data_IF_481782459538
#
_entry.id   IF_481782459538
#
_cell.length_a   1.000
_cell.length_b   1.000
_cell.length_c   1.000
_cell.angle_alpha   90.00
_cell.angle_beta   90.00
_cell.angle_gamma   90.00
#
_symmetry.space_group_name_H-M   'P 1'
#
loop_
_entity.id
_entity.type
_entity.pdbx_description
1 polymer ?
#
# COMPACT_ATOMS: atom_id res chain seq x y z
N UNK A 1 1.26 -25.49 14.08
CA UNK A 1 0.15 -24.32 13.08
C UNK A 1 0.64 -23.06 12.95
N UNK A 2 1.27 -22.77 11.77
CA UNK A 2 1.60 -21.31 11.99
C UNK A 2 0.65 -20.78 10.44
N UNK A 3 0.32 -19.40 10.69
CA UNK A 3 0.51 -18.74 9.04
C UNK A 3 1.99 -18.07 8.76
N UNK A 4 2.16 -18.33 8.10
CA UNK A 4 3.33 -17.48 7.37
C UNK A 4 3.44 -16.16 6.68
N UNK A 5 2.39 -15.52 6.84
CA UNK A 5 2.27 -13.99 6.30
C UNK A 5 1.08 -13.52 5.60
N UNK A 6 0.95 -12.52 5.10
CA UNK A 6 0.14 -12.25 3.44
C UNK A 6 0.55 -12.92 2.50
N UNK A 7 -0.06 -14.04 1.73
CA UNK A 7 -0.20 -14.31 0.52
C UNK A 7 -0.08 -13.65 -0.61
N UNK A 8 -1.55 -12.97 -0.91
CA UNK A 8 -1.21 -12.40 -1.92
C UNK A 8 -2.54 -11.71 -1.63
N UNK A 9 -2.91 -10.36 -2.50
CA UNK A 9 -4.12 -9.13 -2.25
C UNK A 9 -4.88 -9.34 -3.46
N UNK A 10 -6.21 -9.24 -2.95
CA UNK A 10 -7.21 -9.04 -4.43
C UNK A 10 -7.44 -7.43 -4.54
N UNK A 11 -7.82 -6.88 -5.46
CA UNK A 11 -8.51 -5.97 -5.82
C UNK A 11 -9.59 -5.80 -6.15
N UNK A 12 -10.70 -5.29 -5.70
CA UNK A 12 -11.95 -5.51 -6.99
C UNK A 12 -11.22 -3.69 -7.97
N UNK A 13 -11.32 -3.99 -8.88
CA UNK A 13 -11.35 -2.52 -9.79
C UNK A 13 -12.61 -2.65 -10.86
N UNK A 14 -12.85 -1.77 -11.33
CA UNK A 14 -14.10 -1.29 -12.00
C UNK A 14 -14.02 -0.99 -14.03
N UNK A 15 -12.27 -1.13 -13.78
CA UNK A 15 -12.34 -1.21 -15.19
C UNK A 15 -10.74 -1.59 -15.25
N UNK A 16 -10.29 -2.49 -15.57
CA UNK A 16 -9.27 -3.26 -15.75
C UNK A 16 -7.92 -2.58 -16.36
N UNK A 17 -8.15 -1.78 -17.57
CA UNK A 17 -7.74 -1.29 -18.72
C UNK A 17 -6.78 0.05 -17.57
N UNK A 18 -7.76 0.55 -16.47
CA UNK A 18 -7.57 1.98 -15.98
C UNK A 18 -6.55 1.58 -14.55
N UNK A 19 -6.92 0.02 -14.22
CA UNK A 19 -6.03 -0.50 -12.82
C UNK A 19 -4.84 -0.58 -13.52
N UNK A 20 -4.76 -1.60 -14.31
CA UNK A 20 -3.69 -2.50 -15.29
C UNK A 20 -2.30 -0.94 -15.50
N UNK A 21 -2.92 -0.28 -15.66
CA UNK A 21 -1.71 1.36 -16.25
C UNK A 21 -1.43 2.00 -15.06
N UNK A 22 -2.04 1.99 -13.71
CA UNK A 22 -1.89 2.60 -12.67
C UNK A 22 -1.10 1.07 -11.96
N UNK A 23 -1.17 0.11 -11.98
CA UNK A 23 -0.70 -0.57 -10.85
C UNK A 23 1.00 -0.94 -11.72
N UNK A 24 0.89 -1.50 -13.01
CA UNK A 24 2.09 -1.89 -13.59
C UNK A 24 2.66 -0.55 -14.49
N UNK A 25 2.16 0.51 -14.59
CA UNK A 25 2.61 1.73 -15.69
C UNK A 25 3.23 2.88 -14.23
N UNK A 26 2.11 3.04 -13.65
CA UNK A 26 2.39 4.35 -12.60
C UNK A 26 3.57 3.88 -11.25
N UNK A 27 3.03 2.52 -10.82
CA UNK A 27 3.46 1.79 -9.10
C UNK A 27 4.64 0.95 -9.74
N UNK A 28 4.83 0.20 -10.90
CA UNK A 28 5.76 -0.14 -11.63
C UNK A 28 5.83 -1.53 -11.45
N UNK A 29 4.78 -2.25 -10.70
CA UNK A 29 4.20 -3.71 -10.45
C UNK A 29 4.67 -4.54 -11.65
N UNK A 30 5.16 -5.67 -11.40
CA UNK A 30 5.99 -6.68 -12.47
C UNK A 30 4.64 -7.29 -12.98
N UNK A 31 4.01 -7.53 -14.18
CA UNK A 31 2.90 -8.17 -14.80
C UNK A 31 3.56 -9.54 -14.72
N UNK A 32 2.74 -10.65 -14.65
CA UNK A 32 2.78 -11.55 -14.54
C UNK A 32 1.72 -12.41 -15.54
N UNK A 33 0.36 -12.40 -15.65
CA UNK A 33 -0.37 -12.84 -16.49
C UNK A 33 -2.12 -11.55 -16.23
N UNK A 34 -2.58 -11.70 -17.39
CA UNK A 34 -3.80 -11.05 -17.66
C UNK A 34 -4.65 -11.43 -18.48
N UNK A 35 -5.90 -11.75 -18.08
CA UNK A 35 -7.41 -12.13 -18.36
C UNK A 35 -8.17 -11.26 -18.75
N UNK A 36 -9.32 -11.66 -19.34
CA UNK A 36 -10.49 -10.32 -19.74
C UNK A 36 -11.24 -9.94 -18.17
N UNK A 37 -11.29 -10.77 -17.74
CA UNK A 37 -11.59 -10.22 -15.85
C UNK A 37 -10.80 -10.55 -14.69
N UNK A 38 -9.32 -9.96 -15.38
CA UNK A 38 -8.50 -10.02 -13.85
C UNK A 38 -7.45 -9.79 -14.44
N UNK A 39 -6.44 -9.84 -13.70
CA UNK A 39 -4.72 -10.09 -13.69
C UNK A 39 -4.17 -10.47 -12.55
N UNK A 40 -2.50 -10.54 -12.47
CA UNK A 40 -1.57 -10.93 -11.49
C UNK A 40 -0.38 -10.16 -11.48
N UNK A 41 -0.11 -9.42 -11.24
CA UNK A 41 1.10 -8.72 -10.96
C UNK A 41 1.93 -8.97 -9.36
N UNK A 42 3.13 -8.54 -9.54
CA UNK A 42 3.82 -8.60 -8.27
C UNK A 42 4.27 -6.82 -7.43
N UNK A 43 4.64 -6.97 -6.40
CA UNK A 43 5.30 -5.47 -5.89
C UNK A 43 6.05 -6.02 -4.96
N UNK A 44 7.64 -6.33 -5.19
CA UNK A 44 8.46 -6.64 -4.05
C UNK A 44 7.66 -8.07 -3.81
N UNK A 45 7.67 -8.59 -2.63
CA UNK A 45 7.62 -10.09 -2.50
C UNK A 45 5.43 -10.25 -2.90
N UNK A 46 4.99 -9.13 -2.54
CA UNK A 46 3.41 -9.27 -2.47
C UNK A 46 2.80 -9.70 -4.03
N UNK A 47 2.14 -10.35 -4.07
CA UNK A 47 1.21 -11.27 -5.09
C UNK A 47 0.11 -10.01 -5.40
N UNK A 48 -0.55 -9.49 -5.91
CA UNK A 48 -1.05 -8.17 -6.02
C UNK A 48 -2.14 -9.12 -7.47
N UNK A 49 -3.45 -9.19 -7.02
CA UNK A 49 -4.67 -9.45 -8.05
C UNK A 49 -5.40 -8.01 -8.25
N UNK A 50 -6.05 -8.51 -9.61
CA UNK A 50 -6.79 -7.13 -9.97
C UNK A 50 -7.90 -8.08 -10.12
N UNK A 51 -9.25 -7.73 -9.89
CA UNK A 51 -10.36 -8.52 -10.27
C UNK A 51 -11.16 -7.77 -10.83
N UNK A 52 -11.93 -7.70 -11.84
CA UNK A 52 -12.97 -7.11 -12.78
C UNK A 52 -14.19 -7.18 -11.83
N UNK A 53 -14.56 -5.68 -11.30
CA UNK A 53 -15.72 -5.65 -10.92
C UNK A 53 -16.63 -4.51 -11.28
N UNK A 54 -17.65 -4.00 -12.29
CA UNK A 54 -18.07 -2.98 -12.46
C UNK A 54 -18.77 -1.86 -12.02
N UNK A 55 -19.11 -3.19 -10.96
CA UNK A 55 -20.12 -2.30 -9.76
C UNK A 55 -19.28 -1.75 -8.22
N UNK A 56 -18.10 -2.16 -7.91
CA UNK A 56 -17.86 -1.97 -6.64
C UNK A 56 -17.12 -1.05 -6.23
N UNK A 57 -17.70 -0.99 -5.26
CA UNK A 57 -17.69 0.53 -4.51
C UNK A 57 -16.14 0.57 -3.56
N UNK A 58 -15.02 1.50 -3.06
CA UNK A 58 -14.13 1.56 -2.50
C UNK A 58 -14.63 0.74 -1.28
N UNK A 59 -13.95 0.59 -0.27
CA UNK A 59 -13.98 0.07 1.40
C UNK A 59 -14.15 1.45 2.17
N UNK A 60 -15.09 1.72 2.87
CA UNK A 60 -14.99 2.66 3.90
C UNK A 60 -13.77 2.66 5.01
N UNK A 61 -13.87 3.92 5.69
CA UNK A 61 -12.82 4.14 6.82
C UNK A 61 -11.48 4.16 6.81
N UNK A 62 -10.89 3.93 7.65
CA UNK A 62 -9.43 4.29 7.91
C UNK A 62 -8.42 3.06 6.94
N UNK A 63 -9.15 1.58 6.52
CA UNK A 63 -8.70 0.54 5.84
C UNK A 63 -7.50 0.93 4.90
N UNK A 64 -6.31 0.58 4.58
CA UNK A 64 -5.46 1.29 3.74
C UNK A 64 -4.06 0.21 3.33
N UNK A 65 -4.05 -0.45 2.54
CA UNK A 65 -2.35 -0.95 2.14
C UNK A 65 -1.27 -0.22 2.07
N UNK A 66 -0.07 -0.14 2.72
CA UNK A 66 1.23 0.42 2.76
C UNK A 66 2.40 -0.29 2.32
N UNK A 67 2.99 0.33 1.38
CA UNK A 67 4.06 -0.44 1.10
C UNK A 67 4.70 0.36 0.74
N UNK A 68 6.48 -0.34 1.11
CA UNK A 68 7.48 0.01 1.43
C UNK A 68 8.49 0.63 0.91
N UNK A 69 9.52 1.66 1.47
CA UNK A 69 9.81 2.43 0.28
C UNK A 69 11.17 2.47 1.06
N UNK A 70 11.97 2.89 0.09
CA UNK A 70 13.70 3.51 0.71
C UNK A 70 13.00 4.48 0.82
N UNK A 71 13.70 5.58 2.12
CA UNK A 71 14.17 7.01 1.87
C UNK A 71 15.15 7.73 1.05
N UNK A 72 16.13 7.23 0.41
CA UNK A 72 16.76 7.80 -0.85
C UNK A 72 15.96 7.99 -2.20
N UNK A 73 14.76 6.88 -2.06
CA UNK A 73 13.41 6.94 -3.34
C UNK A 73 12.27 7.51 -2.91
N UNK A 74 12.09 8.16 -1.65
CA UNK A 74 10.73 8.92 -1.19
C UNK A 74 10.57 10.26 -2.27
N UNK A 75 11.24 11.02 -2.45
CA UNK A 75 11.13 12.17 -3.00
C UNK A 75 10.67 11.90 -4.49
N UNK A 76 11.52 11.03 -5.42
CA UNK A 76 11.01 10.67 -6.29
C UNK A 76 9.97 9.98 -6.55
N UNK A 77 9.74 9.24 -5.86
CA UNK A 77 8.27 8.51 -5.78
C UNK A 77 7.16 9.42 -5.49
N UNK A 78 7.53 10.73 -4.75
CA UNK A 78 6.31 11.35 -4.47
C UNK A 78 6.37 12.82 -5.81
N UNK A 79 7.62 12.59 -6.48
CA UNK A 79 7.21 12.87 -7.65
C UNK A 79 6.44 12.91 -8.92
N UNK A 80 6.60 11.60 -9.20
CA UNK A 80 6.35 10.14 -10.19
C UNK A 80 4.31 10.55 -9.62
N UNK A 81 4.51 10.39 -8.86
CA UNK A 81 2.70 10.27 -8.21
C UNK A 81 2.09 11.86 -8.66
N UNK A 82 2.85 12.94 -7.97
CA UNK A 82 2.36 14.11 -8.29
C UNK A 82 1.99 14.43 -10.11
N UNK A 83 2.98 14.00 -10.71
CA UNK A 83 3.19 14.24 -12.32
C UNK A 83 2.32 13.29 -12.54
N UNK A 84 1.69 12.34 -12.37
CA UNK A 84 0.48 11.34 -12.72
C UNK A 84 -0.38 11.70 -12.37
N UNK A 85 -0.56 12.76 -11.65
CA UNK A 85 -1.98 13.65 -11.04
C UNK A 85 -2.93 12.68 -10.10
N UNK A 86 -2.09 11.78 -9.47
CA UNK A 86 -2.42 11.08 -8.57
C UNK A 86 -3.18 11.69 -7.03
N UNK A 87 -4.37 11.12 -6.63
CA UNK A 87 -5.04 12.13 -5.40
C UNK A 87 -4.42 11.35 -4.63
N UNK A 88 -4.17 12.43 -3.13
CA UNK A 88 -3.70 12.13 -1.90
C UNK A 88 -5.07 12.22 -0.71
N UNK A 89 -5.19 11.23 -0.16
CA UNK A 89 -6.19 11.30 0.70
C UNK A 89 -6.59 11.59 2.37
N UNK A 90 -4.82 11.79 2.64
CA UNK A 90 -4.74 12.13 3.98
C UNK A 90 -3.15 12.85 3.92
N UNK A 91 -2.76 13.57 4.76
CA UNK A 91 -1.46 14.02 5.45
C UNK A 91 -1.19 13.16 6.52
N UNK A 92 0.12 13.45 6.32
CA UNK A 92 0.94 12.09 7.30
C UNK A 92 1.27 12.63 8.84
N UNK A 93 1.01 12.19 9.76
CA UNK A 93 1.12 12.63 10.86
C UNK A 93 1.76 11.75 12.16
N UNK A 94 2.19 10.63 11.14
CA UNK A 94 3.17 9.32 12.16
C UNK A 94 4.53 9.16 11.77
N UNK A 95 5.24 8.65 12.27
CA UNK A 95 6.60 8.62 12.34
C UNK A 95 7.12 8.08 11.18
N UNK A 96 8.09 9.00 10.44
CA UNK A 96 8.39 7.98 8.76
C UNK A 96 8.04 8.57 7.67
N UNK A 97 8.12 8.91 7.16
CA UNK A 97 8.05 9.72 5.53
C UNK A 97 7.09 8.98 4.91
N UNK A 98 5.88 9.62 4.76
CA UNK A 98 4.47 8.74 4.34
C UNK A 98 4.14 9.72 2.99
N UNK A 99 3.16 8.45 2.21
CA UNK A 99 2.36 9.42 1.18
C UNK A 99 1.07 8.75 0.95
N UNK A 100 0.12 9.36 1.25
CA UNK A 100 -1.52 8.43 1.46
C UNK A 100 -1.58 8.86 -0.22
N UNK A 101 -2.11 8.18 -1.41
CA UNK A 101 -2.21 8.18 -2.29
C UNK A 101 -3.87 7.38 -2.46
N UNK A 102 -4.70 7.65 -3.49
CA UNK A 102 -6.04 6.74 -4.09
C UNK A 102 -4.82 6.14 -5.43
N UNK A 103 -5.62 5.22 -5.91
CA UNK A 103 -5.89 4.29 -6.41
C UNK A 103 -7.12 4.58 -7.89
N UNK A 104 -7.14 4.10 -9.04
CA UNK A 104 -8.22 4.95 -10.03
C UNK A 104 -9.95 4.45 -9.62
N UNK A 105 -9.87 3.38 -9.02
CA UNK A 105 -11.12 2.61 -7.99
C UNK A 105 -11.38 3.53 -6.52
N UNK A 106 -10.61 4.32 -6.02
CA UNK A 106 -10.30 4.56 -4.72
C UNK A 106 -9.87 3.75 -3.45
N UNK A 107 -9.29 2.71 -3.34
CA UNK A 107 -8.50 2.00 -2.80
C UNK A 107 -7.54 3.01 -2.19
N UNK A 108 -7.39 3.00 -0.58
CA UNK A 108 -6.54 4.22 -0.38
C UNK A 108 -5.27 2.87 0.00
N UNK A 109 -4.31 3.81 -0.29
CA UNK A 109 -2.51 3.32 -0.39
C UNK A 109 -1.92 4.75 0.39
N UNK A 110 -0.91 4.19 0.73
CA UNK A 110 0.59 4.58 1.34
C UNK A 110 1.84 4.05 0.90
N UNK A 111 2.69 4.76 0.29
CA UNK A 111 4.20 4.91 0.43
C UNK A 111 4.84 4.62 2.21
N UNK A 112 5.13 4.24 2.56
CA UNK A 112 5.89 4.63 3.89
C UNK A 112 7.22 4.41 3.85
N UNK A 113 8.14 4.86 4.87
CA UNK A 113 9.86 4.90 4.85
C UNK A 113 9.64 4.72 6.25
N UNK A 114 9.74 3.18 6.68
CA UNK A 114 9.99 2.75 8.06
C UNK A 114 9.58 1.37 8.34
N UNK A 115 9.97 0.62 9.25
CA UNK A 115 9.36 -0.26 9.95
C UNK A 115 8.89 -0.42 10.91
N UNK A 116 7.92 -2.03 11.34
CA UNK A 116 7.81 -1.75 12.82
C UNK A 116 8.63 -1.85 14.15
N UNK A 117 9.78 -2.10 13.83
CA UNK A 117 10.87 -1.89 15.06
C UNK A 117 10.96 -0.27 14.91
N UNK A 118 11.03 0.83 13.46
CA UNK A 118 11.23 1.60 14.03
C UNK A 118 10.20 3.07 14.53
N UNK A 119 8.75 2.01 14.06
CA UNK A 119 7.78 2.85 14.61
C UNK A 119 7.40 2.79 16.29
N UNK A 120 7.49 1.34 16.85
CA UNK A 120 7.51 0.85 17.97
C UNK A 120 8.74 1.68 19.09
N UNK A 121 9.64 2.04 17.86
CA UNK A 121 10.85 3.21 18.86
C UNK A 121 9.95 4.14 19.35
N UNK A 122 9.59 4.99 18.05
CA UNK A 122 9.52 6.10 17.95
C UNK A 122 7.79 6.61 19.42
N UNK A 123 6.90 5.29 18.93
CA UNK A 123 5.96 5.31 20.24
C UNK A 123 6.23 4.77 21.52
N UNK A 124 7.33 4.65 21.65
CA UNK A 124 8.32 4.27 23.16
C UNK A 124 8.17 5.75 23.87
N UNK A 125 9.08 6.43 22.76
CA UNK A 125 9.47 8.18 23.18
C UNK A 125 7.81 8.70 23.20
N UNK A 126 6.91 8.78 22.59
CA UNK A 126 5.53 9.26 22.40
C UNK A 126 4.73 8.43 22.34
N UNK A 127 4.61 7.38 23.27
CA UNK A 127 2.88 6.73 23.16
C UNK A 127 1.55 7.27 23.00
N UNK A 128 0.58 6.41 22.13
CA UNK A 128 -0.03 6.74 22.24
C UNK A 128 -1.46 6.25 23.58
N UNK A 129 -2.53 7.11 23.48
CA UNK A 129 -2.82 6.79 24.76
C UNK A 129 -3.47 5.79 24.98
N UNK A 130 -3.59 4.93 26.12
CA UNK A 130 -3.70 3.41 26.48
C UNK A 130 -2.31 2.29 25.95
N UNK A 131 -1.74 2.87 25.04
CA UNK A 131 -0.50 1.90 24.54
C UNK A 131 -0.11 0.50 25.55
N UNK A 132 0.25 -0.07 25.04
CA UNK A 132 0.50 -1.11 25.85
C UNK A 132 1.72 -1.70 24.92
N UNK A 133 3.03 -2.27 25.63
CA UNK A 133 4.21 -3.02 24.97
C UNK A 133 4.31 -4.29 25.68
N UNK A 134 4.51 -5.23 24.45
CA UNK A 134 4.43 -6.33 24.86
C UNK A 134 6.04 -6.62 24.88
N UNK A 135 6.70 -7.52 25.02
CA UNK A 135 7.78 -8.02 25.34
C UNK A 135 8.41 -8.79 24.05
N UNK A 136 9.55 -8.15 23.89
CA UNK A 136 9.46 -9.50 22.43
C UNK A 136 9.86 -10.58 22.88
N UNK A 137 9.51 -11.94 22.33
CA UNK A 137 10.64 -13.27 22.24
C UNK A 137 11.51 -13.14 21.97
N UNK A 138 12.64 -13.44 22.79
CA UNK A 138 13.99 -13.44 22.70
C UNK A 138 13.52 -14.10 21.10
N UNK A 139 14.84 -13.99 20.17
CA UNK A 139 14.87 -14.33 19.12
C UNK A 139 15.77 -15.61 18.79
#
# INVERSE_FOLDING_TARGET
MTLNGLNHLTLAVRDLERAWDFYAGILGCQPHARWDSGGYLSLGGLWLCLSLEPDAVPPAGYTHYAFGVDAADFPAWRERLAAAGVRQWRDNRSEGDSLYFLDPDGHQLELHVGTLASRLAACRARPYAGMRFFDEAPA
#
